data_IF_054857362314
#
_entry.id   IF_054857362314
#
_cell.length_a   1.000
_cell.length_b   1.000
_cell.length_c   1.000
_cell.angle_alpha   90.00
_cell.angle_beta   90.00
_cell.angle_gamma   90.00
#
_symmetry.space_group_name_H-M   'P 1'
#
loop_
_entity.id
_entity.type
_entity.pdbx_description
1 polymer ?
#
# COMPACT_ATOMS: atom_id res chain seq x y z
N UNK A 1 -24.15 7.93 46.69
CA UNK A 1 -23.20 8.79 45.76
C UNK A 1 -22.04 8.02 45.39
N UNK A 2 -21.36 7.72 43.58
CA UNK A 2 -20.91 6.94 43.12
C UNK A 2 -19.92 6.30 43.44
N UNK A 3 -19.51 5.37 43.56
CA UNK A 3 -18.05 4.44 43.69
C UNK A 3 -16.68 4.80 42.19
N UNK A 4 -15.61 4.78 42.93
CA UNK A 4 -14.70 4.24 41.98
C UNK A 4 -13.21 5.56 41.77
N UNK A 5 -11.86 4.57 42.58
CA UNK A 5 -10.93 4.54 42.08
C UNK A 5 -9.91 5.81 42.11
N UNK A 6 -8.76 5.84 42.92
CA UNK A 6 -7.40 6.03 42.83
C UNK A 6 -6.61 5.40 41.73
N UNK A 7 -5.46 5.56 41.59
CA UNK A 7 -4.95 6.67 41.05
C UNK A 7 -4.61 5.55 39.49
N UNK A 8 -4.21 6.19 38.19
CA UNK A 8 -3.71 5.57 37.08
C UNK A 8 -1.83 5.24 37.45
N UNK A 9 -2.25 3.56 37.70
CA UNK A 9 -1.15 2.79 38.28
C UNK A 9 -1.27 1.39 37.49
N UNK A 10 -0.65 1.68 36.23
CA UNK A 10 0.08 0.27 35.41
C UNK A 10 0.44 1.08 33.98
N UNK A 11 1.94 0.96 33.86
CA UNK A 11 2.63 0.72 32.69
C UNK A 11 1.15 0.16 31.62
N UNK A 12 1.28 0.85 30.50
CA UNK A 12 1.29 1.28 29.37
C UNK A 12 2.69 1.49 29.14
N UNK A 13 3.47 1.41 30.01
CA UNK A 13 4.48 1.15 29.00
C UNK A 13 4.56 -0.11 28.76
N UNK A 14 5.36 0.31 27.56
CA UNK A 14 6.69 -0.53 26.97
C UNK A 14 6.27 -2.03 26.34
N UNK A 15 5.21 -2.37 25.89
CA UNK A 15 5.19 -3.73 25.68
C UNK A 15 3.85 -3.76 24.14
N UNK A 16 3.80 -2.46 23.57
CA UNK A 16 4.07 -2.72 21.84
C UNK A 16 4.61 -3.22 21.24
N UNK A 17 4.42 -4.69 21.67
CA UNK A 17 5.29 -5.64 20.82
C UNK A 17 5.30 -5.37 19.33
N UNK A 18 6.40 -5.41 18.74
CA UNK A 18 6.30 -5.66 17.21
C UNK A 18 5.36 -6.90 16.52
N UNK A 19 4.45 -6.59 16.79
CA UNK A 19 2.98 -7.75 15.73
C UNK A 19 2.68 -6.11 15.04
N UNK A 20 4.17 -6.38 13.58
CA UNK A 20 3.23 -5.33 12.48
C UNK A 20 1.98 -5.67 11.99
N UNK A 21 1.03 -5.19 12.28
CA UNK A 21 -0.29 -5.56 11.80
C UNK A 21 -0.49 -5.45 10.60
N UNK A 22 -1.23 -6.43 9.78
CA UNK A 22 -1.31 -6.45 8.70
C UNK A 22 -1.68 -5.58 7.83
N UNK A 23 -2.62 -4.12 8.65
CA UNK A 23 -2.46 -2.64 8.08
C UNK A 23 -1.84 -1.77 8.21
N UNK A 24 -0.65 -1.99 8.84
CA UNK A 24 0.97 -1.41 9.05
C UNK A 24 1.79 -2.03 8.06
N UNK A 25 1.65 -2.98 7.82
CA UNK A 25 2.30 -3.59 6.81
C UNK A 25 2.13 -2.79 5.23
N UNK A 26 0.73 -3.40 5.02
CA UNK A 26 0.06 -2.51 4.00
C UNK A 26 0.40 -0.80 3.47
N UNK A 27 0.08 -0.09 4.76
CA UNK A 27 0.72 1.16 4.55
C UNK A 27 2.46 1.18 4.33
N UNK A 28 3.50 0.58 5.12
CA UNK A 28 4.50 0.33 5.15
C UNK A 28 4.77 0.19 3.23
N UNK A 29 3.77 -0.86 2.76
CA UNK A 29 4.38 -1.29 1.43
C UNK A 29 4.08 -0.33 0.26
N UNK A 30 2.93 0.44 0.95
CA UNK A 30 2.16 1.92 -0.04
C UNK A 30 3.31 2.75 0.01
N UNK A 31 3.67 3.31 1.18
CA UNK A 31 4.77 4.22 1.37
C UNK A 31 6.44 3.81 0.22
N UNK A 32 6.35 2.37 0.05
CA UNK A 32 8.00 2.30 -0.06
C UNK A 32 7.47 1.88 -2.11
N UNK A 33 6.53 1.60 -2.11
CA UNK A 33 5.58 1.83 -3.72
C UNK A 33 5.64 3.35 -4.13
N UNK A 34 5.23 4.41 -3.37
CA UNK A 34 5.13 5.92 -3.43
C UNK A 34 6.73 6.25 -3.69
N UNK A 35 7.61 6.04 -2.85
CA UNK A 35 9.27 6.26 -3.14
C UNK A 35 10.15 5.69 -3.94
N UNK A 36 8.75 4.37 -4.48
CA UNK A 36 9.97 3.66 -5.67
C UNK A 36 10.94 2.65 -5.57
N UNK A 37 11.02 2.59 -3.78
CA UNK A 37 11.42 1.49 -2.91
C UNK A 37 11.43 0.08 -3.60
N UNK A 38 11.80 -0.47 -4.31
CA UNK A 38 11.40 -2.22 -4.51
C UNK A 38 11.74 -3.31 -4.00
N UNK A 39 12.99 -2.84 -3.37
CA UNK A 39 13.54 -3.44 -2.38
C UNK A 39 12.70 -3.80 -1.18
N UNK A 40 12.45 -2.90 -0.47
CA UNK A 40 11.53 -2.84 0.49
C UNK A 40 10.54 -3.38 0.14
N UNK A 41 9.30 -2.65 -0.92
CA UNK A 41 7.98 -3.67 -1.46
C UNK A 41 8.33 -4.97 -1.48
N UNK A 42 9.53 -5.65 -1.95
CA UNK A 42 9.60 -6.83 -2.28
C UNK A 42 9.77 -7.09 -0.41
N UNK A 43 10.41 -6.62 0.17
CA UNK A 43 10.97 -7.78 1.81
C UNK A 43 9.68 -7.45 2.16
N UNK A 44 8.70 -6.34 2.60
CA UNK A 44 7.08 -6.22 2.85
C UNK A 44 6.18 -7.49 2.31
N UNK A 45 6.19 -7.64 1.16
CA UNK A 45 5.57 -8.58 0.24
C UNK A 45 5.98 -10.17 0.75
N UNK A 46 7.50 -10.28 1.49
CA UNK A 46 7.99 -11.30 1.58
C UNK A 46 7.45 -11.46 2.82
N UNK A 47 7.40 -10.91 3.80
CA UNK A 47 6.88 -10.76 5.07
C UNK A 47 5.90 -11.23 5.66
N UNK A 48 4.42 -10.99 4.69
CA UNK A 48 3.25 -11.46 4.39
C UNK A 48 2.42 -10.01 4.10
N UNK A 49 2.60 -9.34 4.06
CA UNK A 49 2.25 -7.95 3.49
C UNK A 49 1.15 -8.07 2.60
N UNK A 50 -0.06 -7.71 2.86
CA UNK A 50 -1.22 -7.60 2.02
C UNK A 50 -1.15 -6.51 0.70
N UNK A 51 -0.72 -7.50 -0.24
CA UNK A 51 -0.39 -6.88 -1.87
C UNK A 51 -1.53 -5.78 -2.47
N UNK A 52 -3.14 -6.11 -1.97
CA UNK A 52 -4.09 -5.47 -2.56
C UNK A 52 -4.77 -4.34 -1.22
N UNK A 53 -3.81 -3.97 -0.21
CA UNK A 53 -4.14 -3.56 0.76
C UNK A 53 -4.48 -1.82 0.01
N UNK A 54 -5.41 -1.59 0.49
CA UNK A 54 -6.12 0.45 0.22
C UNK A 54 -5.91 1.23 1.44
N UNK A 55 -5.10 1.99 1.00
CA UNK A 55 -4.86 2.98 1.87
C UNK A 55 -6.75 4.33 2.23
N UNK A 56 -7.18 3.88 3.23
CA UNK A 56 -8.06 4.06 3.62
C UNK A 56 -8.53 6.08 4.03
N UNK A 57 -6.86 6.39 4.36
CA UNK A 57 -6.65 7.51 4.19
C UNK A 57 -6.58 8.34 3.55
N UNK A 58 -6.01 7.73 2.13
CA UNK A 58 -5.47 8.28 0.83
C UNK A 58 -6.67 7.67 -0.57
N UNK A 59 -7.80 7.66 -0.34
CA UNK A 59 -8.69 7.44 -1.39
C UNK A 59 -8.72 6.00 -1.98
N UNK A 60 -8.40 5.36 -0.86
CA UNK A 60 -8.81 3.34 -1.09
C UNK A 60 -7.17 3.18 -2.38
N UNK A 61 -6.14 3.96 -2.84
CA UNK A 61 -5.67 3.46 -3.68
C UNK A 61 -4.86 2.48 -2.89
N UNK A 62 -4.19 1.88 -3.48
CA UNK A 62 -3.38 0.59 -3.70
C UNK A 62 -1.81 1.01 -3.61
N UNK A 63 -1.10 0.24 -2.91
CA UNK A 63 0.26 0.12 -3.76
C UNK A 63 0.53 0.37 -4.78
N UNK A 64 0.17 0.14 -5.55
CA UNK A 64 -0.13 0.00 -7.27
C UNK A 64 -0.29 1.23 -8.05
N UNK A 65 -1.79 1.70 -7.66
CA UNK A 65 -1.61 2.99 -7.91
C UNK A 65 -1.33 3.99 -7.77
N UNK A 66 -0.23 4.08 -6.64
CA UNK A 66 1.14 5.03 -6.63
C UNK A 66 2.09 4.76 -7.18
N UNK A 67 2.84 3.54 -7.07
CA UNK A 67 3.58 3.01 -7.87
C UNK A 67 3.24 3.79 -9.39
N UNK A 68 2.45 3.69 -9.75
CA UNK A 68 2.15 4.11 -11.35
C UNK A 68 1.79 5.28 -11.45
N UNK A 69 1.21 5.98 -10.58
CA UNK A 69 0.97 7.34 -10.25
C UNK A 69 2.58 7.88 -10.48
N UNK A 70 3.18 7.40 -9.48
CA UNK A 70 4.96 7.95 -9.56
C UNK A 70 5.50 7.56 -11.03
N UNK A 71 5.40 6.61 -11.44
CA UNK A 71 5.94 6.32 -12.21
C UNK A 71 6.78 5.05 -12.38
N UNK A 72 6.83 4.63 -11.15
CA UNK A 72 7.96 3.40 -10.81
C UNK A 72 7.57 1.80 -11.76
N UNK A 73 7.79 1.48 -12.46
CA UNK A 73 7.66 0.70 -13.60
C UNK A 73 8.34 -0.68 -13.22
N UNK A 74 9.27 -0.62 -12.07
CA UNK A 74 9.64 -1.92 -11.39
C UNK A 74 8.82 -2.26 -10.42
N UNK A 75 8.48 -1.25 -9.34
CA UNK A 75 7.40 -1.98 -8.36
C UNK A 75 6.23 -2.13 -9.04
N UNK A 76 5.37 -1.35 -10.00
CA UNK A 76 4.56 -2.13 -10.89
C UNK A 76 4.69 -3.51 -11.30
N UNK A 77 5.32 -4.23 -11.76
CA UNK A 77 5.88 -5.50 -12.12
C UNK A 77 5.72 -6.39 -10.43
N UNK A 78 7.08 -5.59 -10.06
CA UNK A 78 7.08 -6.38 -8.57
C UNK A 78 5.52 -6.88 -8.38
N UNK A 79 4.97 -5.77 -7.60
CA UNK A 79 3.40 -6.02 -7.23
C UNK A 79 2.17 -6.59 -7.92
N UNK A 80 2.59 -7.12 -9.49
CA UNK A 80 1.86 -8.02 -10.39
C UNK A 80 2.18 -8.69 -10.24
N UNK A 81 3.65 -9.18 -10.52
CA UNK A 81 4.10 -10.68 -10.23
C UNK A 81 3.94 -11.24 -8.86
N UNK A 82 3.13 -10.35 -7.64
CA UNK A 82 2.56 -11.06 -6.70
C UNK A 82 1.10 -11.42 -6.73
N UNK A 83 0.55 -10.91 -7.58
CA UNK A 83 -1.00 -11.03 -7.70
C UNK A 83 -1.90 -9.60 -7.18
N UNK A 84 -1.54 -8.98 -7.10
CA UNK A 84 -1.76 -6.99 -6.83
C UNK A 84 -3.15 -6.90 -8.21
N UNK A 85 -4.21 -6.88 -7.63
CA UNK A 85 -5.26 -6.61 -8.57
C UNK A 85 -4.77 -5.08 -9.18
N UNK A 86 -4.84 -5.53 -10.70
CA UNK A 86 -4.45 -4.11 -11.31
C UNK A 86 -5.86 -3.57 -11.88
N UNK A 87 -6.86 -4.31 -11.57
CA UNK A 87 -8.33 -3.58 -12.08
C UNK A 87 -8.63 -2.96 -10.78
N UNK A 88 -7.90 -3.04 -9.69
CA UNK A 88 -8.02 -2.15 -8.40
C UNK A 88 -8.55 -0.46 -8.99
N UNK A 89 -10.26 -0.17 -8.21
CA UNK A 89 -10.68 1.18 -8.34
C UNK A 89 -9.80 1.95 -7.06
N UNK A 90 -9.87 3.25 -7.42
CA UNK A 90 -9.73 4.45 -6.24
C UNK A 90 -11.00 4.83 -5.51
N UNK A 91 -11.45 5.79 -4.79
CA UNK A 91 -12.55 6.09 -4.52
C UNK A 91 -13.27 6.79 -5.48
N UNK A 92 -12.70 6.94 -6.27
CA UNK A 92 -12.68 8.17 -7.35
C UNK A 92 -13.15 7.46 -8.69
N UNK A 93 -13.19 5.91 -8.58
CA UNK A 93 -13.01 5.22 -9.88
C UNK A 93 -11.93 5.19 -10.56
N UNK A 94 -10.98 5.68 -10.58
CA UNK A 94 -9.54 5.42 -11.20
C UNK A 94 -9.01 4.48 -10.84
N UNK A 95 -8.49 3.57 -12.14
CA UNK A 95 -7.24 2.78 -12.05
C UNK A 95 -6.05 3.16 -12.04
N UNK A 96 -4.93 2.14 -11.40
CA UNK A 96 -3.30 2.46 -11.86
C UNK A 96 -3.22 2.82 -13.01
N UNK A 97 -3.88 2.24 -14.58
CA UNK A 97 -3.37 2.50 -15.52
C UNK A 97 -4.18 4.10 -15.99
N UNK A 98 -5.37 4.81 -15.55
CA UNK A 98 -5.88 6.01 -15.49
C UNK A 98 -4.52 7.20 -14.53
N UNK A 99 -4.32 6.84 -13.85
CA UNK A 99 -3.00 7.54 -12.80
C UNK A 99 -2.19 7.59 -13.71
N UNK A 100 -1.47 6.30 -14.17
CA UNK A 100 0.08 6.41 -15.24
C UNK A 100 -0.20 6.97 -16.08
N UNK A 101 -1.31 7.02 -17.04
CA UNK A 101 -1.49 7.58 -18.28
C UNK A 101 -1.84 9.32 -18.13
N UNK A 102 -2.64 9.82 -16.56
CA UNK A 102 -2.64 11.22 -16.82
C UNK A 102 -1.39 11.63 -16.31
N UNK A 103 -0.08 10.90 -16.00
CA UNK A 103 1.30 11.34 -15.35
C UNK A 103 2.06 11.45 -16.24
N UNK A 104 1.86 11.21 -17.74
CA UNK A 104 2.74 10.76 -19.37
C UNK A 104 3.75 9.43 -18.60
N UNK A 105 3.23 8.50 -17.58
CA UNK A 105 4.25 7.59 -16.82
C UNK A 105 4.08 6.27 -18.39
N UNK A 106 4.44 6.58 -19.39
CA UNK A 106 4.03 5.41 -21.11
C UNK A 106 4.42 4.14 -20.69
N UNK A 107 5.77 4.02 -20.27
CA UNK A 107 6.25 2.79 -19.76
C UNK A 107 5.24 2.19 -18.89
N UNK A 108 4.86 2.44 -17.71
CA UNK A 108 3.87 2.17 -17.23
C UNK A 108 2.59 1.57 -17.74
N UNK A 109 1.66 2.43 -18.47
CA UNK A 109 0.88 1.82 -19.10
C UNK A 109 0.78 1.24 -20.23
N UNK A 110 2.12 0.74 -21.12
CA UNK A 110 2.42 -0.37 -21.69
C UNK A 110 2.36 -1.79 -20.98
N UNK A 111 3.14 -1.87 -19.66
CA UNK A 111 3.72 -2.64 -19.19
C UNK A 111 1.74 -3.44 -18.25
N UNK A 112 0.98 -2.02 -17.90
CA UNK A 112 -0.61 -2.95 -17.80
C UNK A 112 -1.24 -3.31 -18.86
N UNK A 113 -1.35 -2.36 -19.87
CA UNK A 113 -1.55 -3.14 -21.09
C UNK A 113 -1.26 -4.13 -21.56
N UNK A 114 -0.06 -4.35 -21.59
CA UNK A 114 0.46 -5.64 -21.85
C UNK A 114 0.00 -6.69 -20.91
N UNK A 115 -0.16 -6.51 -19.83
CA UNK A 115 -1.06 -7.89 -18.88
C UNK A 115 -2.45 -7.76 -18.86
N UNK A 116 -3.03 -6.98 -19.96
CA UNK A 116 -4.78 -6.84 -20.15
C UNK A 116 -5.14 -5.87 -18.92
N UNK A 117 -4.66 -4.71 -18.30
CA UNK A 117 -5.40 -4.10 -17.68
C UNK A 117 -6.81 -3.06 -18.63
#
# INVERSE_FOLDING_TARGET
YQARTRPPSRTAESMAATAVSPKSMGKALWEAAKEGNTAEARRLLDAGAPVDWKNTAEDRATAMMKAASAGHKDTVELLLGRGADQDAKATDGRTALVLAAERDHWGVVELLLGRGA
#
